data_IF_879776682229
#
_entry.id   IF_879776682229
#
_cell.length_a   1.000
_cell.length_b   1.000
_cell.length_c   1.000
_cell.angle_alpha   90.00
_cell.angle_beta   90.00
_cell.angle_gamma   90.00
#
_symmetry.space_group_name_H-M   'P 1'
#
loop_
_entity.id
_entity.type
_entity.pdbx_description
1 polymer ?
#
# COMPACT_ATOMS: atom_id res chain seq x y z
N UNK A 1 6.15 -3.50 0.97
CA UNK A 1 6.03 -4.76 0.08
C UNK A 1 5.73 -5.68 0.64
N UNK A 2 5.59 -7.31 -0.02
CA UNK A 2 5.74 -8.38 0.40
C UNK A 2 6.84 -9.42 0.52
N UNK A 3 7.83 -8.67 -1.16
CA UNK A 3 8.97 -9.05 -1.25
C UNK A 3 10.19 -8.22 -0.64
N UNK A 4 11.12 -8.76 -0.25
CA UNK A 4 12.37 -8.72 0.42
C UNK A 4 13.16 -7.67 -0.87
N UNK A 5 13.44 -8.54 -1.41
CA UNK A 5 14.26 -7.62 -2.60
C UNK A 5 14.28 -6.85 -3.24
N UNK A 6 12.71 -6.45 -3.49
CA UNK A 6 12.28 -5.30 -3.42
C UNK A 6 12.57 -4.18 -2.91
N UNK A 7 12.57 -4.11 -1.32
CA UNK A 7 12.50 -3.46 -0.18
C UNK A 7 13.92 -2.86 -0.26
N UNK A 8 15.09 -3.72 -0.36
CA UNK A 8 16.03 -3.84 -0.36
C UNK A 8 16.37 -2.86 -1.59
N UNK A 9 16.13 -3.11 -2.61
CA UNK A 9 16.20 -2.03 -3.97
C UNK A 9 15.91 -0.66 -3.71
N UNK A 10 14.20 -0.34 -2.86
CA UNK A 10 13.69 0.49 -2.43
C UNK A 10 14.80 1.07 -1.33
N UNK A 11 15.58 0.59 -0.88
CA UNK A 11 16.63 1.18 0.35
C UNK A 11 17.43 1.67 -0.66
N UNK A 12 18.35 0.81 -1.57
CA UNK A 12 19.55 1.95 -2.09
C UNK A 12 18.98 2.76 -3.21
N UNK A 13 17.66 3.16 -3.79
CA UNK A 13 17.43 3.84 -4.68
C UNK A 13 17.54 4.79 -3.96
N UNK A 14 16.62 4.97 -2.48
CA UNK A 14 16.38 5.92 -1.76
C UNK A 14 18.05 6.62 -1.21
N UNK A 15 18.94 5.82 -1.11
CA UNK A 15 20.05 6.36 -0.23
C UNK A 15 20.91 7.01 -1.55
N UNK A 16 20.97 6.42 -2.61
CA UNK A 16 21.41 6.80 -3.60
C UNK A 16 20.39 8.85 -4.15
N UNK A 17 19.45 9.09 -3.44
CA UNK A 17 19.20 10.04 -3.55
C UNK A 17 19.46 11.41 -2.47
N UNK A 18 20.26 10.47 -1.46
CA UNK A 18 20.85 10.97 0.10
C UNK A 18 19.83 11.75 0.35
N UNK A 19 18.80 11.18 1.09
CA UNK A 19 17.65 11.67 1.61
C UNK A 19 17.88 11.29 3.11
N UNK A 20 17.08 12.03 4.00
CA UNK A 20 17.26 11.79 5.67
C UNK A 20 16.38 10.11 5.73
N UNK A 21 17.50 8.98 6.57
CA UNK A 21 17.02 8.09 6.59
C UNK A 21 15.43 7.91 8.09
N UNK A 22 15.55 9.18 8.67
CA UNK A 22 14.51 9.15 9.76
C UNK A 22 13.40 9.48 9.10
N UNK A 23 13.13 9.81 7.95
CA UNK A 23 11.61 10.03 6.61
C UNK A 23 11.14 9.17 6.22
N UNK A 24 11.66 7.78 6.35
CA UNK A 24 10.95 6.97 5.63
C UNK A 24 11.24 5.59 6.77
N UNK A 25 10.68 4.70 5.92
CA UNK A 25 10.29 3.39 6.76
C UNK A 25 10.24 2.34 5.58
N UNK A 26 10.78 1.12 5.44
CA UNK A 26 10.13 -0.14 4.56
C UNK A 26 9.76 -1.12 5.70
N UNK A 27 8.55 -1.48 4.67
CA UNK A 27 7.69 -2.16 5.61
C UNK A 27 7.53 -3.74 4.85
N UNK A 28 8.08 -4.90 5.40
CA UNK A 28 7.78 -6.37 4.23
C UNK A 28 6.53 -6.95 5.18
N UNK A 29 5.65 -6.31 4.49
CA UNK A 29 3.77 -7.30 4.93
C UNK A 29 3.47 -7.13 3.38
N UNK A 30 2.34 -8.05 3.37
CA UNK A 30 0.94 -8.35 2.86
C UNK A 30 0.27 -6.97 3.31
N UNK A 31 0.04 -6.58 1.89
CA UNK A 31 -0.31 -4.86 1.65
C UNK A 31 -1.84 -5.12 2.35
N UNK A 32 -2.83 -5.99 2.36
CA UNK A 32 -4.03 -6.09 3.06
C UNK A 32 -4.26 -6.10 4.44
N UNK A 33 -3.09 -6.94 4.94
CA UNK A 33 -2.61 -6.98 6.76
C UNK A 33 -2.36 -6.24 7.16
N UNK A 34 -1.56 -5.42 6.34
CA UNK A 34 -0.97 -4.01 6.70
C UNK A 34 -2.17 -2.97 7.04
N UNK A 35 -2.79 -2.92 5.89
CA UNK A 35 -3.83 -1.51 6.31
C UNK A 35 -5.04 -1.78 7.16
N UNK A 36 -5.04 -3.75 7.51
CA UNK A 36 -6.29 -3.67 8.32
C UNK A 36 -5.60 -3.19 9.85
N UNK A 37 -4.10 -3.85 10.01
CA UNK A 37 -3.63 -3.26 11.08
C UNK A 37 -3.59 -1.74 11.91
N UNK A 38 -3.13 -0.90 10.37
CA UNK A 38 -3.18 0.41 10.52
C UNK A 38 -4.03 0.71 10.60
N UNK A 39 -5.37 0.33 10.20
CA UNK A 39 -6.51 1.01 10.70
C UNK A 39 -7.15 0.44 12.04
N UNK A 40 -6.58 -0.28 12.54
CA UNK A 40 -6.52 -0.82 14.22
C UNK A 40 -5.43 0.14 15.28
N UNK A 41 -4.74 0.55 14.57
CA UNK A 41 -3.74 1.64 15.01
C UNK A 41 -4.20 3.18 15.00
N UNK A 42 -5.30 3.16 14.47
CA UNK A 42 -5.29 4.66 14.11
C UNK A 42 -4.83 4.93 13.72
N UNK A 43 -3.92 4.47 12.55
CA UNK A 43 -3.30 5.40 12.35
C UNK A 43 -3.66 5.94 10.56
N UNK A 44 -3.19 7.38 10.42
CA UNK A 44 -3.60 8.45 9.51
C UNK A 44 -2.64 9.17 8.82
N UNK A 45 -2.71 9.17 7.59
CA UNK A 45 -2.14 9.22 6.38
C UNK A 45 -2.31 10.98 5.75
N UNK A 46 -1.75 11.52 5.32
CA UNK A 46 -2.10 12.40 4.23
C UNK A 46 -1.81 12.16 2.86
N UNK A 47 -1.36 11.28 2.13
CA UNK A 47 -1.45 10.93 1.22
C UNK A 47 -1.11 9.34 0.96
N UNK A 48 -2.03 8.92 0.26
CA UNK A 48 -2.10 6.97 0.12
C UNK A 48 -2.08 6.55 -1.54
N UNK A 49 -0.99 5.86 -1.42
CA UNK A 49 -0.25 5.24 -3.11
C UNK A 49 -0.77 3.59 -2.93
N UNK A 50 -1.68 3.33 -3.76
CA UNK A 50 -2.02 1.81 -3.98
C UNK A 50 -1.97 1.28 -5.30
N UNK A 51 -1.13 0.68 -5.66
CA UNK A 51 -0.55 0.00 -7.11
C UNK A 51 -0.55 -1.22 -6.60
N UNK A 52 -1.87 -2.57 -7.02
CA UNK A 52 -1.93 -3.12 -7.01
C UNK A 52 -1.78 -3.88 -8.15
N UNK A 53 -0.96 -5.46 -8.15
CA UNK A 53 -0.83 -6.21 -9.02
C UNK A 53 -2.28 -6.48 -9.63
N UNK A 54 -1.97 -6.98 -11.12
CA UNK A 54 -3.74 -7.25 -11.31
C UNK A 54 -4.30 -8.49 -10.79
N UNK A 55 -5.53 -8.24 -9.86
CA UNK A 55 -5.86 -9.32 -9.45
C UNK A 55 -6.57 -10.46 -9.66
N UNK A 56 -7.13 -10.07 -11.61
CA UNK A 56 -7.81 -11.07 -12.17
C UNK A 56 -6.66 -11.33 -13.74
N UNK A 57 -6.50 -12.73 -13.69
CA UNK A 57 -5.74 -12.90 -15.15
C UNK A 57 -6.45 -13.98 -16.27
N UNK A 58 -8.04 -13.78 -15.43
CA UNK A 58 -8.81 -14.17 -16.68
C UNK A 58 -10.30 -13.93 -15.83
N UNK A 59 -11.51 -13.88 -17.27
CA UNK A 59 -13.08 -13.14 -16.99
C UNK A 59 -13.28 -14.08 -15.94
N UNK A 60 -12.89 -15.14 -15.61
CA UNK A 60 -13.92 -15.96 -14.09
C UNK A 60 -13.14 -15.67 -12.93
N UNK A 61 -12.33 -14.89 -12.92
CA UNK A 61 -11.61 -13.90 -11.59
C UNK A 61 -11.89 -12.70 -11.38
N UNK A 62 -12.85 -12.11 -12.21
CA UNK A 62 -13.12 -10.62 -12.26
C UNK A 62 -13.82 -10.33 -11.38
N UNK A 63 -14.92 -11.14 -10.75
CA UNK A 63 -15.62 -10.72 -9.11
C UNK A 63 -15.51 -10.93 -8.17
N UNK A 64 -13.96 -11.88 -8.37
CA UNK A 64 -13.06 -11.98 -6.92
C UNK A 64 -12.55 -10.86 -6.86
N UNK A 65 -11.58 -10.24 -8.29
CA UNK A 65 -10.43 -9.57 -8.05
C UNK A 65 -11.44 -8.34 -8.14
N UNK A 66 -12.74 -7.55 -8.26
CA UNK A 66 -13.27 -6.33 -7.94
C UNK A 66 -13.87 -6.48 -6.08
N UNK A 67 -13.86 -7.67 -5.77
CA UNK A 67 -14.35 -7.66 -4.10
C UNK A 67 -12.52 -7.56 -3.44
N UNK A 68 -11.68 -8.13 -3.94
CA UNK A 68 -10.32 -7.94 -3.43
C UNK A 68 -9.60 -6.34 -3.59
N UNK A 69 -10.13 -5.49 -4.82
CA UNK A 69 -10.29 -3.65 -4.85
C UNK A 69 -10.91 -3.23 -3.91
N UNK A 70 -12.32 -3.43 -3.73
CA UNK A 70 -12.88 -2.94 -3.08
C UNK A 70 -12.31 -3.37 -1.56
N UNK A 71 -12.12 -3.82 -0.68
CA UNK A 71 -11.19 -4.28 0.34
C UNK A 71 -10.63 -3.08 0.55
N UNK A 72 -9.49 -3.64 -0.48
CA UNK A 72 -7.97 -2.72 -0.66
C UNK A 72 -8.39 -0.96 -0.20
N UNK A 73 -9.31 -0.62 -1.01
CA UNK A 73 -9.71 1.03 -1.38
C UNK A 73 -10.50 1.19 0.04
N UNK A 74 -11.22 0.44 0.21
CA UNK A 74 -12.02 0.56 1.53
C UNK A 74 -11.33 0.65 2.67
N UNK A 75 -10.03 -0.07 2.74
CA UNK A 75 -9.29 0.14 4.26
C UNK A 75 -8.21 1.19 4.24
N UNK A 76 -7.54 1.55 2.82
CA UNK A 76 -6.94 2.83 2.33
C UNK A 76 -7.70 3.90 2.74
N UNK A 77 -8.83 4.08 2.25
CA UNK A 77 -9.93 5.40 3.18
C UNK A 77 -10.17 5.36 4.08
N UNK A 78 -10.27 4.44 5.14
CA UNK A 78 -10.07 4.31 6.68
C UNK A 78 -8.79 5.01 7.20
N UNK A 79 -7.90 5.25 6.81
CA UNK A 79 -6.69 5.96 7.10
C UNK A 79 -6.20 7.04 6.09
N UNK A 80 -7.03 7.33 5.84
CA UNK A 80 -6.64 8.66 5.51
C UNK A 80 -6.93 9.66 5.89
N UNK A 81 -6.72 11.10 5.97
CA UNK A 81 -7.09 11.99 7.18
C UNK A 81 -8.59 12.69 5.92
N UNK A 82 -9.33 13.47 6.47
CA UNK A 82 -9.88 14.53 5.87
C UNK A 82 -9.80 15.56 4.97
N UNK A 83 -9.28 15.63 3.80
CA UNK A 83 -8.83 16.54 2.52
C UNK A 83 -7.61 15.81 1.96
N UNK A 84 -7.01 14.56 2.78
CA UNK A 84 -6.16 13.74 1.99
C UNK A 84 -6.23 12.94 0.60
N UNK A 85 -5.36 12.91 -0.18
CA UNK A 85 -5.44 11.81 -1.39
C UNK A 85 -5.60 10.48 -1.25
N UNK A 86 -6.16 9.69 -1.98
CA UNK A 86 -6.01 8.49 -2.20
C UNK A 86 -5.57 8.25 -3.79
N UNK A 87 -4.65 7.77 -4.04
CA UNK A 87 -4.06 7.24 -5.74
C UNK A 87 -4.06 5.82 -5.48
N UNK A 88 -4.95 5.33 -6.57
CA UNK A 88 -5.56 4.17 -6.80
C UNK A 88 -4.83 3.80 -8.14
N UNK A 89 -4.46 2.69 -8.54
CA UNK A 89 -4.28 2.57 -10.10
C UNK A 89 -4.87 0.60 -10.07
#
# INVERSE_FOLDING_TARGET
>A
DSSHEMLELGEKIYALNHWPDDKTEFIQADAFVYLRDAVERGEKYDIVVLDPPKFAHNKRQVENACRGYKDLNMNAFKIIKPGGYLMTF
#
